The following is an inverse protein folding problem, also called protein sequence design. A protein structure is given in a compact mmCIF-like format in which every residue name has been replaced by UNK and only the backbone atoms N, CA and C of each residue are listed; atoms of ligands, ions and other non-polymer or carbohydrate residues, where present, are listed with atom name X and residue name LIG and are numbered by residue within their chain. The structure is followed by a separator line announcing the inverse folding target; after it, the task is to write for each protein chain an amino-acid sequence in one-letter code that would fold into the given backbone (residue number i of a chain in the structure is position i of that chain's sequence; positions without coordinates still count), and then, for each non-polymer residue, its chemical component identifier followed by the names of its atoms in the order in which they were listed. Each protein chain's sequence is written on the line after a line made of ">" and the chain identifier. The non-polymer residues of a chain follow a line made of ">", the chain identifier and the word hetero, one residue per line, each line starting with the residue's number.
data_IF_906342723019
#
_entry.id   IF_906342723019
#
_cell.length_a   1.000
_cell.length_b   1.000
_cell.length_c   1.000
_cell.angle_alpha   90.00
_cell.angle_beta   90.00
_cell.angle_gamma   90.00
#
_symmetry.space_group_name_H-M   'P 1'
#
loop_
_entity.id
_entity.type
_entity.pdbx_description
1 polymer ?
#
# COMPACT_ATOMS: atom_id res chain seq x y z
N UNK A 1 -15.09 19.14 -34.19
CA UNK A 1 -13.36 19.05 -34.78
C UNK A 1 -13.29 19.46 -33.11
N UNK A 2 -12.48 18.41 -32.57
CA UNK A 2 -11.53 18.21 -31.27
C UNK A 2 -10.50 18.84 -31.41
N UNK A 3 -10.11 19.76 -30.74
CA UNK A 3 -8.99 20.40 -31.04
C UNK A 3 -8.09 19.18 -30.24
N UNK A 4 -6.59 19.24 -30.86
CA UNK A 4 -5.58 18.21 -30.09
C UNK A 4 -4.49 18.90 -29.33
N UNK A 5 -5.56 19.35 -27.75
CA UNK A 5 -4.80 20.00 -26.78
C UNK A 5 -4.35 18.51 -25.64
N UNK A 6 -2.76 19.16 -25.62
CA UNK A 6 -2.02 18.26 -24.39
C UNK A 6 -2.34 19.24 -23.09
N UNK A 7 -2.55 18.39 -21.97
CA UNK A 7 -2.58 18.89 -20.43
C UNK A 7 -1.70 18.26 -20.23
N UNK A 8 -0.22 18.55 -19.22
CA UNK A 8 0.46 18.00 -17.99
C UNK A 8 0.22 18.22 -17.06
N UNK A 9 0.34 16.78 -16.68
CA UNK A 9 -0.27 16.68 -15.19
C UNK A 9 0.58 16.09 -14.32
N UNK A 10 1.53 16.62 -13.42
CA UNK A 10 2.06 16.47 -12.65
C UNK A 10 1.49 15.61 -11.09
N UNK A 11 2.37 14.76 -11.17
CA UNK A 11 2.23 13.15 -10.27
C UNK A 11 2.96 13.01 -9.59
N UNK A 12 3.32 12.25 -8.61
CA UNK A 12 3.74 11.46 -7.46
C UNK A 12 4.14 10.10 -8.45
N UNK A 13 5.39 9.42 -8.55
CA UNK A 13 5.85 8.52 -9.00
C UNK A 13 4.93 7.49 -7.87
N UNK A 14 5.11 6.67 -8.91
CA UNK A 14 4.17 5.15 -8.12
C UNK A 14 4.94 4.91 -7.16
N UNK A 15 5.94 4.76 -7.03
CA UNK A 15 6.52 4.88 -5.32
C UNK A 15 6.55 5.43 -4.41
N UNK A 16 6.04 6.52 -4.64
CA UNK A 16 5.74 7.44 -3.79
C UNK A 16 3.84 7.31 -2.91
N UNK A 17 3.33 7.04 -4.13
CA UNK A 17 2.23 6.48 -3.71
C UNK A 17 1.78 5.23 -3.27
N UNK A 18 2.89 4.60 -3.18
CA UNK A 18 2.27 2.96 -2.63
C UNK A 18 3.52 2.90 -1.09
N UNK A 19 4.29 3.87 -0.95
CA UNK A 19 4.74 4.02 0.65
C UNK A 19 4.07 5.05 1.27
N UNK A 20 3.74 5.61 0.84
CA UNK A 20 2.36 6.30 1.65
C UNK A 20 1.01 5.67 1.92
N UNK A 21 0.48 4.99 1.05
CA UNK A 21 -0.38 4.02 1.66
C UNK A 21 0.08 2.65 2.68
N UNK A 22 1.38 2.32 2.36
CA UNK A 22 1.80 1.34 2.96
C UNK A 22 2.37 1.92 4.87
N UNK A 23 2.73 3.15 4.75
CA UNK A 23 3.16 3.78 6.22
C UNK A 23 1.49 3.73 6.93
N UNK A 24 0.78 4.24 6.06
CA UNK A 24 -0.74 4.21 6.69
C UNK A 24 -0.87 3.38 7.59
N UNK A 25 -1.13 2.13 6.79
CA UNK A 25 -1.18 0.85 6.83
C UNK A 25 -0.78 0.32 8.38
N UNK A 26 0.71 0.21 8.26
CA UNK A 26 1.54 -0.14 9.63
C UNK A 26 1.26 1.36 10.67
N UNK A 27 0.86 2.37 10.53
CA UNK A 27 0.79 3.48 11.62
C UNK A 27 -0.62 3.11 12.02
N UNK A 28 -1.50 2.62 11.22
CA UNK A 28 -3.30 2.81 12.19
C UNK A 28 -3.32 1.54 12.21
N UNK A 29 -2.58 0.59 12.15
CA UNK A 29 -3.01 -1.26 12.50
C UNK A 29 -4.11 -1.56 12.58
N UNK A 30 -4.49 -2.19 13.20
CA UNK A 30 -6.16 -2.50 13.55
C UNK A 30 -7.26 -1.62 14.00
N UNK A 31 -6.57 -0.48 13.56
CA UNK A 31 -7.81 0.73 13.78
C UNK A 31 -7.88 1.52 12.24
N UNK A 32 -7.59 0.69 11.07
CA UNK A 32 -7.33 1.64 10.01
C UNK A 32 -8.97 1.17 9.14
N UNK A 33 -9.47 2.12 9.08
CA UNK A 33 -10.62 2.10 8.25
C UNK A 33 -10.49 2.05 6.57
N UNK A 34 -9.22 2.66 6.13
CA UNK A 34 -9.32 2.51 4.82
C UNK A 34 -9.01 2.18 3.75
N UNK A 35 -10.12 0.79 3.75
CA UNK A 35 -9.64 -0.29 3.25
C UNK A 35 -9.04 -0.05 1.24
N UNK A 36 -9.37 0.92 1.41
CA UNK A 36 -9.18 1.54 -0.46
C UNK A 36 -7.82 1.41 -0.59
N UNK A 37 -7.30 1.73 0.49
CA UNK A 37 -5.40 1.99 -0.08
C UNK A 37 -4.96 0.47 0.42
N UNK A 38 -5.54 -0.17 0.90
CA UNK A 38 -5.17 -1.92 0.44
C UNK A 38 -5.55 -2.46 -1.01
N UNK A 39 -6.98 -2.00 -0.99
CA UNK A 39 -6.95 -2.18 -2.59
C UNK A 39 -5.90 -2.10 -3.70
N UNK A 40 -5.57 -0.61 -3.44
CA UNK A 40 -5.12 0.81 -4.30
C UNK A 40 -3.39 -0.20 -4.12
N UNK A 41 -2.96 -0.73 -3.27
CA UNK A 41 -1.84 -1.79 -3.28
C UNK A 41 -1.81 -2.55 -4.01
N UNK A 42 -2.98 -3.59 -3.72
CA UNK A 42 -2.95 -4.76 -4.61
C UNK A 42 -3.04 -4.58 -6.44
N UNK A 43 -3.81 -3.52 -6.53
CA UNK A 43 -4.28 -3.46 -8.02
C UNK A 43 -3.07 -2.45 -8.71
N UNK A 44 -2.47 -1.43 -8.57
CA UNK A 44 -0.99 -0.73 -8.57
C UNK A 44 0.49 -1.53 -8.80
N UNK A 45 0.29 -2.69 -7.86
CA UNK A 45 1.55 -4.11 -7.80
C UNK A 45 1.12 -4.85 -9.23
N UNK A 46 -0.28 -5.09 -9.15
CA UNK A 46 -0.64 -5.75 -10.54
C UNK A 46 -0.58 -5.21 -12.01
N UNK A 47 -0.76 -3.71 -11.87
CA UNK A 47 -0.53 -3.27 -13.52
C UNK A 47 0.83 -2.55 -13.57
N UNK A 48 1.16 -2.25 -12.58
CA UNK A 48 2.71 -1.47 -12.56
C UNK A 48 3.87 -2.45 -11.70
N UNK A 49 3.18 -2.97 -11.29
CA UNK A 49 4.94 -3.60 -9.98
C UNK A 49 5.95 -4.44 -10.69
N UNK A 50 5.62 -4.39 -11.75
CA UNK A 50 7.09 -4.77 -12.56
C UNK A 50 8.17 -3.16 -12.96
N UNK A 51 7.55 -2.43 -12.77
CA UNK A 51 8.12 -1.36 -13.25
C UNK A 51 8.64 -0.43 -11.84
N UNK A 52 8.80 -0.85 -10.55
CA UNK A 52 9.14 -0.70 -9.27
C UNK A 52 10.38 -0.16 -8.70
N UNK A 53 11.37 0.67 -9.05
CA UNK A 53 12.69 1.12 -8.07
C UNK A 53 12.47 0.45 -7.15
N UNK A 54 13.09 -0.72 -6.39
CA UNK A 54 13.26 -0.94 -5.07
C UNK A 54 13.57 0.24 -4.14
N UNK A 55 15.01 0.46 -4.50
CA UNK A 55 15.62 1.14 -3.80
C UNK A 55 14.71 3.10 -3.56
N UNK A 56 14.25 3.84 -5.16
CA UNK A 56 12.95 4.70 -4.80
C UNK A 56 12.24 4.11 -4.16
N UNK A 57 11.27 2.91 -3.76
CA UNK A 57 10.17 2.42 -3.26
C UNK A 57 10.64 2.85 -1.22
N UNK A 58 12.24 1.90 -1.07
CA UNK A 58 12.54 1.85 0.26
C UNK A 58 12.87 3.35 0.75
N UNK A 59 13.28 4.40 -0.35
CA UNK A 59 13.47 5.63 0.38
C UNK A 59 12.11 6.55 0.21
N UNK A 60 11.34 6.12 -0.56
CA UNK A 60 9.78 6.96 -0.26
C UNK A 60 9.38 6.84 0.85
N UNK A 61 9.04 5.51 1.51
CA UNK A 61 9.01 4.96 2.53
C UNK A 61 9.42 5.20 3.51
N UNK A 62 10.90 5.28 3.81
CA UNK A 62 11.94 6.15 4.64
C UNK A 62 10.97 7.58 4.61
N UNK A 63 11.18 8.43 3.96
CA UNK A 63 11.17 10.02 3.65
C UNK A 63 9.39 9.99 4.15
N UNK A 64 8.70 9.19 3.92
CA UNK A 64 6.92 9.65 4.29
C UNK A 64 7.15 9.00 5.78
N UNK A 65 7.76 8.32 6.59
CA UNK A 65 7.68 7.81 8.13
C UNK A 65 8.44 9.24 8.28
N UNK A 66 9.40 9.39 8.40
CA UNK A 66 9.95 10.90 8.79
C UNK A 66 9.70 11.98 8.70
N UNK A 67 8.91 11.81 7.33
CA UNK A 67 8.22 13.49 7.28
C UNK A 67 6.89 13.54 8.29
N UNK A 68 6.04 12.17 8.67
CA UNK A 68 5.51 12.28 9.59
C UNK A 68 5.42 11.74 10.81
N UNK A 69 6.91 11.43 11.27
CA UNK A 69 7.60 11.22 13.10
C UNK A 69 7.33 9.92 13.45
N UNK A 70 6.63 8.37 12.25
CA UNK A 70 6.17 7.36 12.62
C UNK A 70 7.39 6.41 12.17
N UNK A 71 8.73 6.28 12.11
CA UNK A 71 9.76 5.80 12.02
C UNK A 71 9.66 4.72 12.39
N UNK A 72 9.49 4.95 13.97
CA UNK A 72 9.96 4.02 14.96
C UNK A 72 8.33 2.43 14.53
N UNK A 73 7.24 2.85 14.26
CA UNK A 73 6.46 1.88 14.05
C UNK A 73 7.25 0.94 12.33
N UNK A 74 7.58 1.26 11.59
CA UNK A 74 8.01 0.75 10.80
C UNK A 74 9.17 -0.35 11.31
N UNK A 75 10.04 -0.17 12.36
CA UNK A 75 10.77 -1.58 13.07
C UNK A 75 9.61 -2.39 13.34
N UNK A 76 8.36 -2.07 13.92
CA UNK A 76 7.59 -3.12 14.27
C UNK A 76 6.65 -3.67 13.32
N UNK A 77 6.69 -3.46 11.72
CA UNK A 77 5.96 -3.20 10.47
C UNK A 77 5.74 -5.02 10.25
N UNK A 78 6.52 -5.99 10.67
CA UNK A 78 5.66 -7.34 10.03
C UNK A 78 4.78 -7.78 11.37
N UNK A 79 5.48 -7.20 12.36
CA UNK A 79 3.86 -7.86 13.97
C UNK A 79 3.34 -6.89 13.79
N UNK A 80 2.70 -5.63 12.92
CA UNK A 80 1.41 -5.36 12.63
C UNK A 80 1.34 -5.40 11.62
N UNK A 81 2.02 -6.02 10.49
CA UNK A 81 0.85 -6.78 9.60
C UNK A 81 0.58 -8.54 9.27
N UNK A 82 1.23 -9.03 10.58
CA UNK A 82 0.82 -10.27 11.68
C UNK A 82 -0.51 -9.88 12.15
N UNK A 83 -0.84 -8.95 13.06
CA UNK A 83 -2.14 -8.32 13.11
C UNK A 83 -3.20 -8.06 12.65
N UNK A 84 -2.55 -7.00 11.72
CA UNK A 84 -3.87 -6.29 11.01
C UNK A 84 -4.19 -7.82 9.87
N UNK A 85 -3.22 -8.59 9.29
CA UNK A 85 -4.07 -9.98 8.94
C UNK A 85 -4.56 -11.03 9.48
N UNK A 86 -4.72 -11.16 10.51
CA UNK A 86 -5.38 -12.16 11.81
C UNK A 86 -6.48 -11.22 12.10
N UNK A 87 -6.50 -10.10 12.19
CA UNK A 87 -7.56 -8.99 12.46
C UNK A 87 -9.23 -9.28 12.38
N UNK A 88 -9.72 -10.17 13.35
CA UNK A 88 -11.51 -9.96 12.88
C UNK A 88 -12.23 -8.95 11.66
N UNK A 89 -11.75 -7.87 12.82
CA UNK A 89 -12.40 -6.83 12.62
C UNK A 89 -11.64 -6.01 10.98
N UNK A 90 -10.77 -6.31 10.58
CA UNK A 90 -10.04 -5.92 9.53
C UNK A 90 -10.97 -6.81 8.70
N UNK A 91 -11.14 -8.22 8.84
CA UNK A 91 -11.39 -8.91 8.06
C UNK A 91 -12.91 -8.74 7.56
N UNK A 92 -13.66 -8.08 8.91
CA UNK A 92 -15.34 -7.55 8.50
C UNK A 92 -15.25 -5.88 7.79
N UNK A 93 -14.79 -5.43 7.86
CA UNK A 93 -14.13 -4.20 7.14
C UNK A 93 -13.58 -4.60 5.65
N UNK A 94 -12.82 -5.30 5.42
CA UNK A 94 -12.61 -5.39 3.70
C UNK A 94 -13.67 -6.38 3.26
N UNK A 95 -14.55 -6.88 3.96
CA UNK A 95 -15.52 -8.13 3.41
C UNK A 95 -16.51 -6.92 3.40
N UNK A 96 -17.11 -5.96 4.07
CA UNK A 96 -17.65 -4.12 3.54
C UNK A 96 -17.67 -4.33 2.58
N UNK A 97 -16.15 -3.76 2.29
CA UNK A 97 -15.46 -2.94 1.65
C UNK A 97 -15.62 -3.77 -0.16
N UNK A 98 -15.16 -4.94 -0.32
CA UNK A 98 -15.97 -5.76 -1.56
C UNK A 98 -17.35 -5.95 -1.63
N UNK A 99 -18.32 -5.82 -1.03
CA UNK A 99 -19.77 -5.98 -1.20
C UNK A 99 -19.95 -4.68 -1.65
N UNK A 100 -19.43 -3.28 -1.43
CA UNK A 100 -20.25 -2.00 -1.93
C UNK A 100 -19.40 -2.11 -3.09
N UNK A 101 -17.85 -2.50 -3.54
CA UNK A 101 -17.06 -2.03 -4.89
C UNK A 101 -16.84 -3.19 -5.60
N UNK A 102 -17.72 -3.28 -6.49
CA UNK A 102 -17.65 -4.92 -7.14
C UNK A 102 -16.21 -4.76 -8.16
N UNK A 103 -15.81 -3.89 -8.14
CA UNK A 103 -13.88 -4.12 -8.65
C UNK A 103 -12.58 -5.01 -7.29
N UNK A 104 -13.53 -5.38 -6.32
CA UNK A 104 -13.13 -6.02 -5.46
C UNK A 104 -13.71 -6.77 -5.45
N UNK A 105 -15.11 -7.07 -5.67
CA UNK A 105 -15.53 -8.09 -5.01
C UNK A 105 -15.14 -9.80 -4.91
N UNK A 106 -14.13 -10.38 -5.49
CA UNK A 106 -13.43 -11.79 -5.64
C UNK A 106 -12.35 -11.40 -4.98
N UNK A 107 -11.98 -10.67 -4.40
CA UNK A 107 -10.74 -10.15 -3.59
C UNK A 107 -10.65 -10.90 -2.03
N UNK A 108 -10.45 -11.60 -2.12
CA UNK A 108 -9.82 -12.04 -0.55
C UNK A 108 -9.02 -11.46 0.21
N UNK A 109 -9.10 -11.09 1.72
CA UNK A 109 -8.42 -10.68 2.61
C UNK A 109 -6.84 -10.93 2.52
N UNK A 110 -7.10 -12.40 2.32
CA UNK A 110 -5.60 -13.47 2.29
C UNK A 110 -5.40 -12.64 0.61
N UNK A 111 -5.34 -12.50 -0.29
CA UNK A 111 -5.16 -11.81 -1.40
C UNK A 111 -4.36 -10.75 -1.35
N UNK A 112 -4.98 -9.87 -0.67
CA UNK A 112 -5.20 -8.74 -0.27
C UNK A 112 -3.86 -7.89 0.47
N UNK A 113 -3.43 -8.62 1.90
CA UNK A 113 -3.10 -9.17 2.87
C UNK A 113 -1.03 -9.46 1.84
N UNK A 114 -1.48 -10.32 1.30
CA UNK A 114 -0.10 -11.04 -0.12
C UNK A 114 0.57 -9.85 -0.67
N UNK A 115 -0.69 -9.19 -1.21
CA UNK A 115 0.16 -7.23 -2.11
C UNK A 115 0.62 -6.80 -1.04
N UNK A 116 0.09 -5.95 0.15
CA UNK A 116 0.65 -5.08 1.49
C UNK A 116 2.36 -6.13 1.39
N UNK A 117 2.32 -7.72 1.74
CA UNK A 117 3.16 -7.97 2.19
C UNK A 117 4.43 -8.91 1.31
N UNK A 118 4.04 -8.73 -0.07
CA UNK A 118 5.12 -8.26 -0.93
C UNK A 118 5.64 -7.05 -1.48
N UNK A 119 5.07 -6.25 -1.37
CA UNK A 119 5.16 -4.76 -1.43
C UNK A 119 6.13 -4.46 -0.22
N UNK A 120 5.96 -4.93 1.20
CA UNK A 120 6.73 -4.20 2.00
C UNK A 120 7.88 -5.11 1.92
N UNK A 121 8.45 -6.36 1.76
CA UNK A 121 9.33 -7.19 1.31
C UNK A 121 10.05 -6.40 0.21
N UNK A 122 9.54 -5.91 -1.08
CA UNK A 122 10.28 -4.91 -1.59
C UNK A 122 10.96 -3.91 -1.37
N UNK A 123 11.03 -3.31 0.28
CA UNK A 123 11.22 -2.29 0.88
C UNK A 123 12.34 -2.89 1.00
N UNK A 124 12.59 -4.30 1.61
CA UNK A 124 13.33 -4.90 2.79
C UNK A 124 14.36 -5.34 2.12
N UNK A 125 14.75 -5.56 0.88
CA UNK A 125 15.76 -5.86 0.30
C UNK A 125 16.88 -5.18 -0.34
N UNK A 126 16.44 -3.85 -0.29
CA UNK A 126 17.57 -2.99 -0.23
C UNK A 126 18.97 -2.06 0.33
N UNK A 127 18.72 -3.12 1.23
CA UNK A 127 19.63 -2.88 2.48
C UNK A 127 20.59 -4.02 2.32
N UNK A 128 20.92 -4.89 1.21
CA UNK A 128 22.38 -5.85 1.28
C UNK A 128 23.03 -4.78 0.32
N UNK A 129 23.94 -4.25 0.66
CA UNK A 129 25.57 -3.76 0.18
C UNK A 129 26.50 -4.29 1.37
#
# INVERSE_FOLDING_TARGET
>A
MLEDRSIDIWAYNLETVLAEKLETIITRTTTNTRMRDFYDIYILDQLHGNTLNRQTLYDALLATAKKRGTERHLAEAVDVLNEVESSPVMQKLWKSYRRKFSYAADLEWSIIMGAVRSLYALCEKGSSL
#
